data_IF_420775830640
#
_entry.id   IF_420775830640
#
_cell.length_a   1.000
_cell.length_b   1.000
_cell.length_c   1.000
_cell.angle_alpha   90.00
_cell.angle_beta   90.00
_cell.angle_gamma   90.00
#
_symmetry.space_group_name_H-M   'P 1'
#
loop_
_entity.id
_entity.type
_entity.pdbx_description
1 polymer ?
#
# COMPACT_ATOMS: atom_id res chain seq x y z
N UNK A 1 29.01 29.79 32.92
CA UNK A 1 27.57 29.65 33.06
C UNK A 1 27.03 29.76 32.07
N UNK A 2 26.38 31.32 32.08
CA UNK A 2 25.69 31.75 30.99
C UNK A 2 26.67 31.49 29.77
N UNK A 3 27.55 31.65 29.46
CA UNK A 3 28.44 31.67 27.62
C UNK A 3 28.09 30.06 27.46
N UNK A 4 28.18 29.27 28.41
CA UNK A 4 28.59 28.03 28.03
C UNK A 4 26.75 27.20 28.02
N UNK A 5 25.75 28.17 28.19
CA UNK A 5 24.26 28.18 27.71
C UNK A 5 24.20 28.40 26.26
N UNK A 6 24.77 29.75 26.17
CA UNK A 6 24.72 29.94 24.80
C UNK A 6 25.10 29.51 23.65
N UNK A 7 26.73 28.68 24.21
CA UNK A 7 27.33 27.91 23.42
C UNK A 7 26.61 26.84 22.73
N UNK A 8 25.69 26.35 23.54
CA UNK A 8 25.04 24.98 23.53
C UNK A 8 23.70 25.18 22.75
N UNK A 9 23.11 26.36 23.01
CA UNK A 9 21.97 26.79 22.41
C UNK A 9 22.57 26.50 20.71
N UNK A 10 23.58 27.51 20.78
CA UNK A 10 23.88 28.21 19.37
C UNK A 10 24.15 26.61 18.90
N UNK A 11 24.86 25.61 19.38
CA UNK A 11 25.34 24.20 18.87
C UNK A 11 23.88 23.32 18.25
N UNK A 12 22.91 23.25 19.22
CA UNK A 12 21.80 22.83 19.18
C UNK A 12 20.99 23.34 17.92
N UNK A 13 20.93 24.42 17.94
CA UNK A 13 19.57 25.40 17.06
C UNK A 13 20.69 25.48 15.39
N UNK A 14 21.93 25.61 15.10
CA UNK A 14 22.43 26.10 14.37
C UNK A 14 23.34 24.91 13.65
N UNK A 15 24.33 24.10 14.38
CA UNK A 15 24.93 22.86 13.63
C UNK A 15 24.01 21.70 14.12
N UNK A 16 23.32 21.36 15.08
CA UNK A 16 22.86 20.44 14.96
C UNK A 16 21.47 19.69 14.13
N UNK A 17 21.50 19.89 12.87
CA UNK A 17 20.30 19.62 12.00
C UNK A 17 19.62 18.55 11.82
N UNK A 18 19.83 17.87 12.79
CA UNK A 18 19.65 16.11 12.66
C UNK A 18 18.08 16.16 12.96
N UNK A 19 17.41 17.44 13.81
CA UNK A 19 16.56 17.07 14.28
C UNK A 19 15.21 18.07 13.58
N UNK A 20 16.01 18.82 12.65
CA UNK A 20 14.59 19.37 10.94
C UNK A 20 14.58 18.02 10.11
N UNK A 21 15.40 17.57 9.96
CA UNK A 21 15.70 16.16 8.71
C UNK A 21 14.55 15.00 9.29
N UNK A 22 14.23 14.88 11.09
CA UNK A 22 13.58 13.93 11.38
C UNK A 22 12.39 14.75 11.29
N UNK A 23 12.25 15.93 11.87
CA UNK A 23 10.57 16.76 11.78
C UNK A 23 10.03 16.70 10.18
N UNK A 24 10.68 16.87 9.09
CA UNK A 24 10.40 17.12 8.08
C UNK A 24 9.92 15.43 7.39
N UNK A 25 10.73 14.60 7.75
CA UNK A 25 10.67 13.45 7.03
C UNK A 25 9.18 12.48 8.05
N UNK A 26 9.22 13.03 8.99
CA UNK A 26 7.52 12.75 10.03
C UNK A 26 6.32 13.65 9.54
N UNK A 27 6.63 14.48 8.54
CA UNK A 27 5.73 15.48 8.07
C UNK A 27 5.10 14.78 6.49
N UNK A 28 6.43 13.91 6.14
CA UNK A 28 6.17 12.90 5.01
C UNK A 28 5.82 12.17 5.31
N UNK A 29 4.96 11.33 4.51
CA UNK A 29 3.86 10.09 4.41
C UNK A 29 4.59 9.67 3.38
N UNK A 30 5.59 8.97 2.49
CA UNK A 30 5.85 8.24 1.49
C UNK A 30 5.03 7.01 1.12
N UNK A 31 3.83 7.06 -0.27
CA UNK A 31 3.40 6.46 -0.59
C UNK A 31 3.51 5.78 -1.84
N UNK A 32 4.24 5.08 -1.99
CA UNK A 32 4.83 4.04 -3.14
C UNK A 32 3.32 3.69 -4.26
N UNK A 33 3.75 4.09 -5.23
CA UNK A 33 2.82 3.79 -6.76
C UNK A 33 3.04 2.81 -7.80
N UNK A 34 2.12 1.86 -7.39
CA UNK A 34 2.77 0.65 -8.10
C UNK A 34 2.36 0.76 -9.50
N UNK A 35 3.07 0.70 -10.48
CA UNK A 35 2.85 0.80 -12.17
C UNK A 35 2.20 -0.28 -12.85
N UNK A 36 1.37 -0.22 -13.75
CA UNK A 36 1.18 -1.22 -14.44
C UNK A 36 1.39 -1.83 -15.36
N UNK A 37 1.13 -3.24 -14.54
CA UNK A 37 2.72 -4.21 -15.27
C UNK A 37 2.13 -4.46 -16.68
N UNK A 38 3.23 -4.61 -17.01
CA UNK A 38 3.51 -4.71 -19.25
C UNK A 38 2.34 -5.79 -19.34
N UNK A 39 1.73 -5.21 -20.61
CA UNK A 39 1.30 -6.45 -21.54
C UNK A 39 1.29 -7.47 -22.50
N UNK A 40 0.90 -8.44 -22.89
CA UNK A 40 1.40 -9.75 -22.94
C UNK A 40 0.77 -10.00 -24.71
N UNK A 41 1.27 -9.70 -25.80
CA UNK A 41 0.95 -9.73 -26.94
C UNK A 41 0.86 -11.10 -27.62
N UNK A 42 0.17 -11.50 -28.87
CA UNK A 42 1.05 -12.46 -29.60
C UNK A 42 1.61 -11.63 -30.94
N UNK A 43 1.63 -12.59 -32.15
CA UNK A 43 2.45 -11.98 -32.93
C UNK A 43 1.65 -11.33 -33.97
N UNK A 44 -0.07 -11.44 -33.53
CA UNK A 44 -0.38 -10.81 -34.77
C UNK A 44 -0.98 -9.68 -33.94
N UNK A 45 -0.33 -9.38 -32.35
CA UNK A 45 -1.14 -8.04 -32.25
C UNK A 45 -2.69 -8.45 -31.01
N UNK A 46 -2.55 -9.90 -30.98
CA UNK A 46 -3.84 -10.12 -29.99
C UNK A 46 -3.34 -10.03 -28.63
N UNK A 47 -4.12 -9.22 -27.83
CA UNK A 47 -3.87 -9.36 -25.88
C UNK A 47 -4.51 -10.60 -25.40
N UNK A 48 -3.06 -11.53 -25.06
CA UNK A 48 -3.23 -12.47 -24.22
C UNK A 48 -3.06 -12.14 -22.97
N UNK A 49 -3.02 -11.48 -22.29
CA UNK A 49 -2.80 -10.56 -20.61
C UNK A 49 -2.74 -9.28 -20.79
N UNK A 50 -3.63 -9.28 -19.96
CA UNK A 50 -4.28 -7.78 -19.61
C UNK A 50 -3.81 -7.45 -18.39
N UNK A 51 -4.14 -6.34 -17.88
CA UNK A 51 -4.23 -5.87 -16.25
C UNK A 51 -5.87 -5.21 -15.98
N UNK A 52 -6.44 -5.96 -14.97
CA UNK A 52 -7.76 -5.45 -14.46
C UNK A 52 -7.27 -4.92 -13.58
N UNK A 53 -8.06 -3.66 -13.12
CA UNK A 53 -7.80 -2.79 -11.72
C UNK A 53 -8.63 -3.21 -10.59
N UNK A 54 -8.12 -3.52 -9.64
CA UNK A 54 -8.94 -3.55 -8.29
C UNK A 54 -8.45 -2.67 -7.28
N UNK A 55 -9.31 -3.09 -6.37
CA UNK A 55 -9.14 -1.65 -4.92
C UNK A 55 -9.15 -2.34 -4.14
N UNK A 56 -7.84 -1.98 -3.08
CA UNK A 56 -7.83 -2.56 -1.50
C UNK A 56 -8.30 -1.42 -0.74
N UNK A 57 -8.86 -1.63 0.47
CA UNK A 57 -9.27 -1.33 1.45
C UNK A 57 -8.21 -1.79 2.30
N UNK A 58 -7.58 -0.31 2.76
CA UNK A 58 -6.27 -0.29 3.88
C UNK A 58 -6.63 0.25 5.29
N UNK A 59 -6.70 0.05 6.15
CA UNK A 59 -7.04 0.54 7.70
C UNK A 59 -5.11 0.86 8.41
N UNK A 60 -5.21 1.52 9.17
CA UNK A 60 -4.19 2.52 9.99
C UNK A 60 -4.60 1.95 11.53
N UNK A 61 -4.92 0.63 12.02
CA UNK A 61 -5.35 0.84 13.35
C UNK A 61 -5.12 1.56 14.39
N UNK A 62 -4.13 2.42 14.67
CA UNK A 62 -3.83 3.55 15.69
C UNK A 62 -4.80 4.66 15.27
N UNK A 63 -4.95 4.98 13.92
CA UNK A 63 -5.78 6.19 13.68
C UNK A 63 -7.42 5.72 14.21
N UNK A 64 -7.72 5.00 13.44
CA UNK A 64 -9.35 3.96 13.83
C UNK A 64 -9.66 4.11 15.03
N UNK A 65 -8.51 3.28 15.83
CA UNK A 65 -9.04 3.49 17.62
C UNK A 65 -9.43 5.22 17.95
N UNK A 66 -8.25 6.08 17.21
CA UNK A 66 -8.22 6.95 18.17
C UNK A 66 -9.50 8.36 17.64
N UNK A 67 -10.14 7.54 16.94
CA UNK A 67 -10.75 8.46 15.88
C UNK A 67 -12.32 8.07 16.66
N UNK A 68 -13.34 8.80 16.32
CA UNK A 68 -14.88 8.29 16.80
C UNK A 68 -15.31 7.44 15.26
N UNK A 69 -14.69 6.45 15.78
CA UNK A 69 -14.95 5.54 14.17
C UNK A 69 -16.39 4.69 13.79
N UNK A 70 -17.44 4.88 13.20
CA UNK A 70 -18.55 4.53 13.06
C UNK A 70 -18.57 3.27 12.21
N UNK A 71 -18.41 2.14 13.00
CA UNK A 71 -18.27 0.60 12.42
C UNK A 71 -19.53 0.62 11.99
N UNK A 72 -20.76 0.65 12.36
CA UNK A 72 -21.40 -0.09 11.59
C UNK A 72 -22.27 1.27 10.01
N UNK A 73 -21.98 1.99 10.14
CA UNK A 73 -22.07 2.85 8.72
C UNK A 73 -20.94 1.94 7.97
N UNK A 74 -19.45 1.92 8.53
CA UNK A 74 -18.55 1.14 7.46
C UNK A 74 -19.04 -0.05 6.97
N UNK A 75 -19.78 -0.46 7.76
CA UNK A 75 -19.80 -1.97 7.45
C UNK A 75 -20.88 -2.17 6.17
N UNK A 76 -21.68 -1.32 6.54
CA UNK A 76 -22.80 -1.09 5.61
C UNK A 76 -21.98 -0.52 3.79
N UNK A 77 -21.71 0.36 3.99
CA UNK A 77 -20.54 0.79 2.49
C UNK A 77 -20.11 -0.48 1.94
N UNK A 78 -19.45 -1.67 3.16
CA UNK A 78 -18.35 -2.23 2.38
C UNK A 78 -19.34 -3.62 1.98
N UNK A 79 -20.64 -3.99 2.55
CA UNK A 79 -21.95 -4.76 2.73
C UNK A 79 -20.95 -5.83 3.25
N UNK A 80 -21.17 -5.60 4.61
CA UNK A 80 -20.15 -6.76 5.51
C UNK A 80 -20.75 -6.69 6.30
N UNK A 81 -21.01 -7.74 7.57
CA UNK A 81 -21.77 -7.73 8.60
C UNK A 81 -20.72 -7.46 9.67
N UNK A 82 -21.40 -6.86 10.89
CA UNK A 82 -19.96 -6.63 12.14
C UNK A 82 -19.15 -7.65 12.30
N UNK A 83 -19.61 -9.08 12.40
CA UNK A 83 -18.84 -10.01 12.71
C UNK A 83 -18.17 -10.26 11.61
N UNK A 84 -17.66 -10.30 10.27
CA UNK A 84 -17.21 -10.36 9.79
C UNK A 84 -15.86 -9.10 9.97
N UNK A 85 -16.39 -8.16 10.07
CA UNK A 85 -15.48 -6.96 10.23
C UNK A 85 -14.37 -6.92 11.46
N UNK A 86 -14.52 -7.74 12.33
CA UNK A 86 -14.62 -8.58 13.46
C UNK A 86 -13.20 -9.34 13.31
N UNK A 87 -13.69 -10.28 13.12
CA UNK A 87 -13.12 -11.53 12.44
C UNK A 87 -11.97 -11.18 11.02
N UNK A 88 -12.07 -10.08 10.70
CA UNK A 88 -11.11 -9.53 9.15
C UNK A 88 -10.04 -8.88 10.42
N UNK A 89 -10.40 -7.60 11.27
CA UNK A 89 -9.53 -7.38 12.47
C UNK A 89 -8.73 -7.91 12.63
N UNK A 90 -8.94 -9.05 13.50
CA UNK A 90 -8.42 -10.48 14.69
C UNK A 90 -7.63 -10.91 13.57
N UNK A 91 -7.92 -11.14 12.27
CA UNK A 91 -7.02 -11.40 11.56
C UNK A 91 -6.05 -11.55 10.76
N UNK A 92 -5.92 -10.17 10.85
CA UNK A 92 -4.72 -8.54 10.26
C UNK A 92 -4.22 -8.26 11.39
N UNK A 93 -4.61 -8.61 12.89
CA UNK A 93 -3.68 -8.01 13.78
C UNK A 93 -2.91 -9.32 14.48
N UNK A 94 -2.93 -10.79 13.82
CA UNK A 94 -2.70 -11.77 14.34
C UNK A 94 -1.52 -12.05 13.53
N UNK A 95 -0.55 -11.62 14.72
CA UNK A 95 1.04 -11.95 14.25
C UNK A 95 1.72 -13.11 13.61
N UNK A 96 1.22 -13.90 13.86
CA UNK A 96 1.24 -15.57 13.51
C UNK A 96 0.53 -15.40 11.73
N UNK A 97 -0.20 -14.71 11.44
CA UNK A 97 -0.78 -14.78 10.04
C UNK A 97 0.03 -13.36 9.45
N UNK A 98 0.08 -12.55 9.54
CA UNK A 98 0.65 -11.49 9.68
C UNK A 98 1.85 -10.48 9.85
N UNK A 99 2.83 -10.92 9.70
CA UNK A 99 4.20 -10.63 10.37
C UNK A 99 4.71 -9.63 10.25
N UNK A 100 4.44 -8.54 9.02
CA UNK A 100 4.71 -7.47 8.82
C UNK A 100 3.28 -6.58 9.55
N UNK A 101 2.39 -6.99 10.54
CA UNK A 101 1.56 -5.90 11.07
C UNK A 101 2.19 -5.23 12.38
N UNK A 102 1.57 -3.78 12.09
CA UNK A 102 2.26 -2.66 12.51
C UNK A 102 0.60 -1.68 12.90
N UNK A 103 0.63 -1.41 13.86
CA UNK A 103 -0.34 -0.50 14.01
C UNK A 103 -0.61 1.30 13.49
N UNK A 104 1.02 1.09 13.20
CA UNK A 104 0.84 2.78 12.49
C UNK A 104 1.24 2.80 10.87
N UNK A 105 1.21 1.80 10.51
CA UNK A 105 1.42 1.48 8.93
C UNK A 105 -0.03 1.14 8.44
N UNK A 106 -0.90 1.15 7.27
CA UNK A 106 -1.52 1.01 6.47
C UNK A 106 -1.24 -0.42 6.26
N UNK A 107 -2.35 -1.48 7.15
CA UNK A 107 -2.74 -3.17 6.64
C UNK A 107 -3.81 -2.95 5.54
N UNK A 108 -3.71 -3.92 4.43
CA UNK A 108 -4.71 -5.00 3.82
C UNK A 108 -5.97 -5.02 4.54
N UNK A 109 -6.93 -4.54 4.83
CA UNK A 109 -8.30 -4.89 5.03
C UNK A 109 -9.32 -5.87 4.57
N UNK A 110 -9.56 -5.38 2.94
CA UNK A 110 -9.85 -6.31 2.41
C UNK A 110 -9.25 -5.77 0.88
N UNK A 111 -8.98 -6.95 -0.27
CA UNK A 111 -8.88 -6.92 -1.56
C UNK A 111 -9.61 -7.38 -2.60
N UNK A 112 -9.37 -7.04 -3.75
CA UNK A 112 -9.81 -7.50 -4.79
C UNK A 112 -11.22 -6.92 -5.02
N UNK A 113 -11.18 -6.17 -4.24
CA UNK A 113 -12.80 -5.33 -4.13
C UNK A 113 -12.83 -4.71 -5.96
N UNK A 114 -13.76 -4.80 -6.79
CA UNK A 114 -14.79 -3.73 -8.04
C UNK A 114 -14.28 -2.62 -7.39
N UNK A 115 -14.41 -1.60 -8.55
CA UNK A 115 -14.77 -0.02 -8.49
C UNK A 115 -16.18 0.03 -7.55
N UNK A 116 -17.40 -0.59 -8.14
CA UNK A 116 -18.47 -0.80 -8.31
C UNK A 116 -18.58 -0.49 -6.07
N UNK A 117 -17.74 -2.02 -6.03
CA UNK A 117 -18.23 -1.81 -4.32
C UNK A 117 -17.03 -0.94 -3.07
N UNK A 118 -16.12 -0.52 -3.83
CA UNK A 118 -15.42 0.77 -3.44
C UNK A 118 -16.10 2.32 -3.34
N UNK A 119 -16.91 2.70 -4.81
CA UNK A 119 -17.35 3.56 -5.05
C UNK A 119 -18.33 4.46 -3.47
N UNK A 120 -18.95 3.65 -3.04
CA UNK A 120 -19.90 4.39 -2.06
C UNK A 120 -19.11 4.55 -0.64
N UNK A 121 -17.90 3.79 -0.54
CA UNK A 121 -17.30 4.52 0.57
C UNK A 121 -16.12 5.21 0.17
N UNK A 122 -16.12 5.59 -0.99
CA UNK A 122 -14.64 6.87 -1.33
C UNK A 122 -15.63 8.00 -1.46
N UNK A 123 -16.75 8.54 -1.41
CA UNK A 123 -17.47 9.12 -1.17
C UNK A 123 -17.28 9.55 0.26
N UNK A 124 -17.39 8.80 1.07
CA UNK A 124 -17.71 9.32 2.42
C UNK A 124 -16.10 8.60 3.02
N UNK A 125 -14.84 8.39 2.55
CA UNK A 125 -13.60 8.33 2.63
C UNK A 125 -13.06 9.43 4.04
N UNK A 126 -13.43 10.42 3.75
CA UNK A 126 -13.21 11.54 4.96
C UNK A 126 -14.12 11.28 6.28
N UNK A 127 -14.51 10.36 6.71
CA UNK A 127 -15.36 10.44 7.95
C UNK A 127 -14.69 9.37 8.16
N UNK A 128 -13.99 8.62 7.78
CA UNK A 128 -13.14 7.72 8.30
C UNK A 128 -11.59 7.65 8.24
N UNK A 129 -11.61 8.11 9.68
CA UNK A 129 -9.91 8.23 9.82
C UNK A 129 -9.15 6.94 9.45
N UNK A 130 -7.90 7.12 9.32
CA UNK A 130 -7.17 5.81 9.06
C UNK A 130 -7.52 4.54 7.79
N UNK A 131 -8.48 5.08 7.27
CA UNK A 131 -9.12 4.33 6.13
C UNK A 131 -8.48 5.19 4.65
N UNK A 132 -7.66 4.31 3.87
CA UNK A 132 -7.79 4.34 2.19
C UNK A 132 -7.82 3.59 1.47
N UNK A 133 -7.89 3.73 0.81
CA UNK A 133 -8.70 2.96 -0.62
C UNK A 133 -7.09 2.97 -1.88
N UNK A 134 -6.47 1.91 -2.40
CA UNK A 134 -5.56 2.07 -2.95
C UNK A 134 -6.24 1.15 -4.62
N UNK A 135 -5.88 1.53 -5.36
CA UNK A 135 -6.12 0.65 -6.88
C UNK A 135 -4.53 0.28 -7.26
N UNK A 136 -4.85 -0.94 -7.20
CA UNK A 136 -3.52 -1.86 -7.74
C UNK A 136 -4.22 -2.62 -8.92
N UNK A 137 -2.98 -3.62 -9.95
CA UNK A 137 -3.44 -4.02 -10.96
C UNK A 137 -3.81 -5.59 -10.96
N UNK A 138 -4.37 -6.31 -11.21
CA UNK A 138 -4.69 -7.99 -11.11
C UNK A 138 -4.53 -8.48 -12.26
N UNK A 139 -3.46 -9.22 -12.73
CA UNK A 139 -3.16 -9.90 -13.73
C UNK A 139 -4.10 -10.78 -14.52
N UNK A 140 -4.57 -9.96 -15.55
CA UNK A 140 -5.72 -11.07 -16.39
C UNK A 140 -5.66 -11.90 -17.59
N UNK A 141 -5.63 -12.87 -17.59
CA UNK A 141 -5.84 -13.77 -18.84
C UNK A 141 -6.92 -14.19 -19.28
N UNK A 142 -6.49 -13.55 -20.69
CA UNK A 142 -7.97 -13.55 -22.03
C UNK A 142 -8.38 -14.77 -22.19
N UNK A 143 -7.46 -15.61 -22.43
CA UNK A 143 -7.42 -16.85 -22.77
C UNK A 143 -7.02 -17.79 -21.92
N UNK A 144 -7.40 -19.37 -21.68
CA UNK A 144 -7.27 -20.29 -20.98
C UNK A 144 -6.39 -21.53 -21.85
N UNK A 145 -5.20 -20.87 -22.54
CA UNK A 145 -4.40 -21.01 -23.58
C UNK A 145 -2.82 -20.65 -22.63
N UNK A 146 -2.01 -22.06 -23.03
CA UNK A 146 -0.66 -21.67 -22.42
C UNK A 146 -0.09 -21.01 -21.46
N UNK A 147 -0.66 -21.87 -20.75
CA UNK A 147 -0.93 -21.18 -18.91
C UNK A 147 0.62 -21.11 -18.57
N UNK A 148 1.22 -22.72 -19.04
CA UNK A 148 2.75 -22.84 -18.79
C UNK A 148 3.83 -22.46 -19.57
N UNK A 149 3.21 -21.25 -20.92
CA UNK A 149 4.38 -20.39 -21.20
C UNK A 149 4.69 -18.86 -20.94
N UNK A 150 2.78 -18.76 -20.98
CA UNK A 150 2.65 -17.11 -19.91
C UNK A 150 3.11 -17.25 -19.00
N UNK A 151 2.82 -18.42 -17.76
CA UNK A 151 3.28 -18.13 -16.55
C UNK A 151 2.28 -17.26 -15.30
N UNK A 152 2.72 -17.33 -14.26
CA UNK A 152 1.59 -17.12 -13.67
C UNK A 152 2.43 -15.62 -12.69
N UNK A 153 1.98 -14.93 -11.86
CA UNK A 153 2.40 -13.85 -10.89
C UNK A 153 1.76 -14.00 -9.04
N UNK A 154 2.72 -14.08 -8.66
CA UNK A 154 2.13 -14.43 -7.23
C UNK A 154 2.90 -13.68 -6.41
N UNK A 155 2.44 -13.21 -5.29
CA UNK A 155 3.28 -12.56 -3.75
C UNK A 155 4.52 -12.50 -3.51
N UNK A 156 5.41 -12.02 -3.29
CA UNK A 156 7.06 -11.78 -3.55
C UNK A 156 7.55 -12.82 -1.81
N UNK A 157 7.95 -13.65 -2.15
CA UNK A 157 8.62 -14.39 -0.90
C UNK A 157 9.91 -13.92 -0.35
N UNK A 158 10.00 -14.00 0.96
CA UNK A 158 11.45 -13.91 1.45
C UNK A 158 13.04 -13.96 0.66
N UNK A 159 13.10 -14.97 0.10
CA UNK A 159 14.37 -15.02 -0.86
C UNK A 159 14.02 -14.15 -2.07
N UNK A 160 12.70 -13.54 -2.77
CA UNK A 160 12.73 -12.63 -3.55
C UNK A 160 13.16 -11.39 -2.89
N UNK A 161 12.68 -11.24 -1.33
CA UNK A 161 13.00 -9.66 -0.93
C UNK A 161 14.71 -9.79 -0.41
N UNK A 162 15.22 -10.75 -0.17
CA UNK A 162 16.46 -10.84 -0.45
C UNK A 162 17.45 -10.59 -1.62
N UNK A 163 17.09 -11.37 -2.77
CA UNK A 163 17.47 -11.19 -4.17
C UNK A 163 17.71 -10.18 -4.74
N UNK A 164 16.28 -9.20 -4.51
CA UNK A 164 16.31 -7.42 -5.03
C UNK A 164 15.94 -6.53 -4.25
N UNK A 165 16.78 -5.53 -4.48
CA UNK A 165 16.06 -4.56 -3.16
C UNK A 165 14.90 -3.87 -3.75
N UNK A 166 14.43 -3.93 -5.22
CA UNK A 166 13.27 -3.42 -5.58
C UNK A 166 11.78 -4.07 -4.78
N UNK A 167 11.78 -5.00 -4.30
CA UNK A 167 10.52 -5.52 -3.76
C UNK A 167 11.00 -5.43 -2.38
N UNK A 168 9.18 -4.92 -1.79
CA UNK A 168 8.65 -5.30 -0.60
C UNK A 168 8.04 -5.96 -0.04
N UNK A 169 7.10 -6.39 0.92
CA UNK A 169 6.65 -7.34 1.36
C UNK A 169 5.15 -6.72 0.87
N UNK A 170 4.13 -7.22 0.10
CA UNK A 170 3.20 -7.30 -0.65
C UNK A 170 3.23 -7.41 -1.80
N UNK A 171 4.38 -6.79 -2.37
CA UNK A 171 4.72 -6.62 -4.18
C UNK A 171 4.12 -8.59 -4.98
N UNK A 172 3.96 -8.02 -5.99
CA UNK A 172 3.81 -9.57 -6.98
C UNK A 172 4.82 -9.33 -8.06
N UNK A 173 5.48 -10.59 -8.06
CA UNK A 173 6.66 -10.95 -8.93
C UNK A 173 5.96 -12.47 -9.84
N UNK A 174 7.04 -12.62 -10.55
CA UNK A 174 6.03 -13.74 -12.08
C UNK A 174 7.11 -14.93 -11.77
N UNK A 175 6.28 -15.66 -11.34
CA UNK A 175 6.89 -17.14 -10.36
C UNK A 175 6.98 -17.96 -11.83
N UNK A 176 6.86 -17.66 -13.04
CA UNK A 176 7.43 -18.92 -14.27
C UNK A 176 6.93 -18.30 -15.42
N UNK A 177 7.40 -18.73 -16.16
CA UNK A 177 6.80 -18.68 -17.99
C UNK A 177 7.59 -17.14 -18.58
N UNK A 178 7.09 -16.62 -19.55
CA UNK A 178 6.91 -15.27 -19.48
C UNK A 178 7.26 -14.10 -18.88
N UNK A 179 6.29 -14.69 -17.52
CA UNK A 179 6.38 -13.58 -16.37
C UNK A 179 7.22 -13.55 -15.53
N UNK A 180 8.08 -14.72 -15.62
CA UNK A 180 8.79 -14.49 -14.89
C UNK A 180 10.70 -14.11 -15.42
N UNK A 181 10.26 -14.89 -16.93
CA UNK A 181 11.91 -14.49 -17.82
C UNK A 181 11.71 -13.04 -18.16
N UNK A 182 10.68 -12.38 -18.26
CA UNK A 182 10.50 -10.93 -18.16
C UNK A 182 10.46 -9.81 -17.23
N UNK A 183 10.37 -10.64 -16.15
CA UNK A 183 10.22 -9.61 -15.04
C UNK A 183 10.51 -8.02 -14.91
N UNK A 184 11.51 -7.86 -14.74
CA UNK A 184 12.26 -6.47 -15.08
C UNK A 184 11.50 -5.61 -16.32
N UNK A 185 11.44 -5.96 -17.31
CA UNK A 185 10.66 -5.34 -18.08
C UNK A 185 8.79 -5.54 -18.24
N UNK A 186 7.97 -5.85 -17.76
CA UNK A 186 7.15 -6.15 -17.14
C UNK A 186 6.69 -5.50 -16.37
N UNK A 187 7.48 -5.20 -14.97
CA UNK A 187 7.13 -4.90 -13.59
C UNK A 187 6.83 -3.37 -13.23
N UNK A 188 7.75 -2.87 -14.66
CA UNK A 188 7.81 -1.51 -14.50
C UNK A 188 8.69 -1.07 -13.62
N UNK A 189 9.02 0.72 -13.10
CA UNK A 189 9.24 1.53 -12.10
C UNK A 189 8.74 2.10 -10.72
N UNK A 190 8.73 1.75 -9.77
CA UNK A 190 7.62 2.26 -8.68
C UNK A 190 7.82 3.76 -8.60
N UNK A 191 6.77 4.59 -8.58
CA UNK A 191 6.61 5.93 -8.56
C UNK A 191 6.78 6.15 -6.62
N UNK A 192 6.60 7.36 -6.31
CA UNK A 192 6.61 7.60 -4.92
C UNK A 192 5.94 8.58 -4.76
N UNK A 193 4.64 8.89 -4.34
CA UNK A 193 3.77 10.24 -3.86
C UNK A 193 4.31 10.53 -2.38
N UNK A 194 4.48 11.94 -2.41
CA UNK A 194 4.73 12.34 -1.27
C UNK A 194 3.70 13.24 -0.45
N UNK A 195 3.07 12.86 0.55
CA UNK A 195 1.65 13.17 1.00
C UNK A 195 2.41 13.92 2.54
N UNK A 196 1.63 14.93 2.65
CA UNK A 196 1.85 15.90 3.60
C UNK A 196 1.04 15.84 4.85
N UNK A 197 1.75 15.30 5.83
CA UNK A 197 0.70 15.39 6.94
C UNK A 197 0.67 16.33 8.02
N UNK A 198 -0.19 16.60 8.77
CA UNK A 198 -0.37 17.43 10.10
C UNK A 198 0.31 16.91 11.30
N UNK A 199 0.37 18.04 12.84
CA UNK A 199 0.93 17.12 13.73
C UNK A 199 0.25 16.20 14.48
N UNK A 200 -1.14 16.05 13.86
CA UNK A 200 -1.95 15.12 14.03
C UNK A 200 -2.30 13.76 13.19
N UNK A 201 -1.57 13.81 11.90
CA UNK A 201 -1.52 12.59 11.15
C UNK A 201 -2.60 12.71 10.05
N UNK A 202 -3.21 13.68 10.14
CA UNK A 202 -3.93 14.08 8.89
C UNK A 202 -3.30 14.29 7.64
N UNK A 203 -3.77 14.05 6.75
CA UNK A 203 -3.38 14.45 5.25
C UNK A 203 -3.81 15.72 4.81
N UNK A 204 -2.77 17.03 4.41
CA UNK A 204 -3.39 17.83 3.99
C UNK A 204 -2.81 18.38 2.69
N UNK A 205 -2.06 16.81 1.89
CA UNK A 205 -2.00 17.72 0.44
C UNK A 205 -0.68 16.67 -0.16
N UNK A 206 -0.82 16.38 -1.09
CA UNK A 206 0.08 15.84 -2.06
C UNK A 206 1.09 16.46 -2.89
N UNK A 207 2.36 16.26 -3.22
CA UNK A 207 3.07 16.51 -3.88
C UNK A 207 3.30 15.73 -4.93
#
# INVERSE_FOLDING_TARGET
VVLTYIIRLFILQVIDQSTQGKAETNAQLRQTIYPSRGLIYDRNGELLVANQPIYEVTVIVREMQNSAFDTLSFCEKLRITPIEFEERMQNMMNSRKNRGFSRYSPQVFMDQLRQEEVAALQQELYKYAGVDIRCRTLRDYMYPIASHVLGSVGEVNQRDLERDSYYSAGDYSGRDGIERTYEQELRGEKGVKILMRDSRGRIQGSY
#
